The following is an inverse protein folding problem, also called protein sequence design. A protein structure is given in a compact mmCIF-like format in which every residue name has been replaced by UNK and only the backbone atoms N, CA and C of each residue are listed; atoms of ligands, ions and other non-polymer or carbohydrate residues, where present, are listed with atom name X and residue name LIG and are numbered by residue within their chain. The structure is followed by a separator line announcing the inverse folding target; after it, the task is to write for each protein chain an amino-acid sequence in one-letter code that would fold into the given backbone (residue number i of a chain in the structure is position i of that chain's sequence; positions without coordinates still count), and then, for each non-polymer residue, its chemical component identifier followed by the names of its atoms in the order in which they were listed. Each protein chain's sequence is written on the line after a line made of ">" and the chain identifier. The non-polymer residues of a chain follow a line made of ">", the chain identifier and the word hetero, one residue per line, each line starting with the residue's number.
data_IF_911667801565
#
_entry.id   IF_911667801565
#
_cell.length_a   1.000
_cell.length_b   1.000
_cell.length_c   1.000
_cell.angle_alpha   90.00
_cell.angle_beta   90.00
_cell.angle_gamma   90.00
#
_symmetry.space_group_name_H-M   'P 1'
#
loop_
_entity.id
_entity.type
_entity.pdbx_description
1 polymer ?
#
# COMPACT_ATOMS: atom_id res chain seq x y z
N UNK A 1 26.39 -8.95 11.62
CA UNK A 1 25.24 -8.12 12.31
C UNK A 1 24.33 -8.43 13.41
N UNK A 2 24.27 -7.94 14.34
CA UNK A 2 23.25 -8.29 15.79
C UNK A 2 22.02 -8.43 15.19
N UNK A 3 20.94 -9.30 15.95
CA UNK A 3 19.25 -9.14 15.68
C UNK A 3 18.79 -7.75 15.48
N UNK A 4 19.29 -6.87 16.46
CA UNK A 4 18.70 -5.50 16.44
C UNK A 4 18.68 -5.25 15.26
N UNK A 5 20.05 -5.08 14.70
CA UNK A 5 20.23 -4.69 13.19
C UNK A 5 19.31 -5.15 12.15
N UNK A 6 19.62 -6.60 12.16
CA UNK A 6 19.03 -7.44 11.55
C UNK A 6 16.98 -7.24 11.43
N UNK A 7 16.43 -6.77 12.63
CA UNK A 7 15.39 -6.04 12.65
C UNK A 7 15.00 -5.24 11.98
N UNK A 8 15.82 -3.41 12.50
CA UNK A 8 16.02 -2.57 12.02
C UNK A 8 16.14 -2.48 10.18
N UNK A 9 17.30 -2.78 9.94
CA UNK A 9 16.93 -3.50 8.60
C UNK A 9 15.28 -3.85 7.48
N UNK A 10 14.94 -5.05 8.44
CA UNK A 10 13.90 -5.37 8.24
C UNK A 10 12.73 -4.46 7.92
N UNK A 11 12.58 -3.76 9.02
CA UNK A 11 11.94 -2.76 9.32
C UNK A 11 11.91 -1.56 7.88
N UNK A 12 12.91 -0.97 7.52
CA UNK A 12 13.50 -0.40 6.50
C UNK A 12 13.14 -0.50 5.52
N UNK A 13 13.30 -1.90 5.19
CA UNK A 13 14.25 -2.34 3.83
C UNK A 13 12.34 -3.23 2.99
N UNK A 14 11.23 -3.14 4.00
CA UNK A 14 10.71 -4.23 4.05
C UNK A 14 9.58 -4.66 2.54
N UNK A 15 9.48 -2.72 1.50
CA UNK A 15 8.86 -3.38 0.23
C UNK A 15 9.80 -3.71 -0.34
N UNK A 16 11.05 -3.30 -0.16
CA UNK A 16 12.14 -4.29 -1.26
C UNK A 16 12.25 -5.74 -1.26
N UNK A 17 11.78 -6.44 0.46
CA UNK A 17 11.89 -7.39 0.84
C UNK A 17 10.80 -7.86 -0.16
N UNK A 18 9.16 -7.56 -0.03
CA UNK A 18 8.42 -8.08 -0.99
C UNK A 18 8.34 -7.94 -2.61
N UNK A 19 9.49 -6.94 -3.49
CA UNK A 19 9.79 -6.73 -4.30
C UNK A 19 10.47 -8.50 -4.65
N UNK A 20 11.45 -8.66 -3.86
CA UNK A 20 12.14 -9.81 -4.08
C UNK A 20 11.60 -10.69 -3.96
N UNK A 21 10.54 -11.09 -3.08
CA UNK A 21 9.91 -12.06 -2.69
C UNK A 21 8.71 -12.61 -4.26
N UNK A 22 8.65 -11.20 -4.73
CA UNK A 22 7.39 -11.52 -6.29
C UNK A 22 8.74 -11.79 -7.11
N UNK A 23 9.94 -11.54 -7.14
CA UNK A 23 10.67 -11.59 -8.23
C UNK A 23 11.40 -13.27 -8.24
N UNK A 24 10.64 -14.19 -6.85
CA UNK A 24 11.41 -14.94 -6.54
C UNK A 24 9.88 -15.73 -6.93
N UNK A 25 8.55 -15.11 -7.41
CA UNK A 25 7.52 -15.88 -7.54
C UNK A 25 6.73 -16.05 -6.63
N UNK A 26 6.66 -15.37 -5.41
CA UNK A 26 5.85 -15.43 -4.63
C UNK A 26 4.38 -14.35 -4.76
N UNK A 27 3.38 -14.60 -4.06
CA UNK A 27 2.37 -13.69 -4.62
C UNK A 27 2.28 -12.73 -3.00
N UNK A 28 1.96 -11.69 -3.56
CA UNK A 28 2.34 -10.15 -2.19
C UNK A 28 0.85 -9.43 -1.72
N UNK A 29 0.98 -9.96 -0.51
CA UNK A 29 -0.74 -9.26 -0.59
C UNK A 29 0.07 -7.89 0.73
N UNK A 30 -0.25 -6.34 0.01
CA UNK A 30 0.29 -5.26 0.50
C UNK A 30 -0.84 -4.72 1.49
N UNK A 31 -1.00 -3.86 2.91
CA UNK A 31 -1.99 -3.68 3.46
C UNK A 31 -1.77 -2.40 4.16
N UNK A 32 -2.82 -1.82 4.67
CA UNK A 32 -2.42 -0.69 5.36
C UNK A 32 -2.99 -1.30 7.04
N UNK A 33 -2.40 0.07 7.87
CA UNK A 33 -2.75 -0.18 9.52
C UNK A 33 -2.22 -1.10 9.69
N UNK A 34 -2.34 -1.45 10.85
CA UNK A 34 -2.00 -2.59 11.88
C UNK A 34 -2.95 -3.58 12.35
N UNK A 35 -3.94 -3.61 11.45
CA UNK A 35 -5.21 -4.88 12.45
C UNK A 35 -5.41 -5.33 11.40
N UNK A 36 -4.61 -5.64 9.92
CA UNK A 36 -4.70 -7.24 9.42
C UNK A 36 -3.80 -7.82 9.70
N UNK A 37 -4.84 -9.36 9.79
CA UNK A 37 -4.16 -10.52 10.40
C UNK A 37 -3.04 -10.73 9.34
N UNK A 38 -1.87 -10.53 9.18
CA UNK A 38 -0.72 -11.62 8.57
C UNK A 38 -0.34 -12.95 8.83
N UNK A 39 -0.93 -13.22 10.13
CA UNK A 39 -0.75 -14.64 10.28
C UNK A 39 -1.76 -15.57 9.19
N UNK A 40 -2.84 -14.37 8.60
CA UNK A 40 -3.80 -15.37 8.10
C UNK A 40 -3.70 -15.03 6.48
N UNK A 41 -2.63 -14.51 5.78
CA UNK A 41 -2.07 -13.94 4.86
C UNK A 41 -0.72 -15.12 4.42
N UNK A 42 0.10 -15.25 5.62
CA UNK A 42 0.93 -16.15 5.80
C UNK A 42 0.69 -17.85 5.87
N UNK A 43 -0.18 -17.52 6.79
CA UNK A 43 -1.03 -19.28 6.38
C UNK A 43 -1.16 -19.69 5.10
N UNK A 44 -2.07 -18.56 3.76
CA UNK A 44 -2.63 -19.09 3.00
C UNK A 44 -1.30 -18.97 1.59
N UNK A 45 -0.27 -19.02 2.44
CA UNK A 45 0.70 -18.84 1.28
C UNK A 45 1.60 -17.88 0.83
N UNK A 46 1.24 -16.38 0.92
CA UNK A 46 1.51 -15.60 0.38
C UNK A 46 2.27 -14.28 1.56
N UNK A 47 2.90 -13.85 0.73
CA UNK A 47 3.93 -12.88 1.30
C UNK A 47 3.21 -11.48 1.86
N UNK A 48 2.72 -10.85 3.19
CA UNK A 48 2.48 -9.92 3.67
C UNK A 48 3.39 -8.67 3.78
N UNK A 49 2.95 -7.52 3.45
CA UNK A 49 3.93 -5.97 3.65
C UNK A 49 2.89 -4.91 4.11
N UNK A 50 3.21 -4.26 4.76
CA UNK A 50 2.44 -3.06 5.25
C UNK A 50 2.85 -2.03 3.90
N UNK A 51 2.24 -1.34 3.89
CA UNK A 51 2.31 -0.10 2.38
C UNK A 51 2.13 1.02 3.43
N UNK A 52 2.71 1.72 3.49
CA UNK A 52 2.33 3.49 4.55
C UNK A 52 2.69 4.59 3.41
N UNK A 53 1.99 5.68 3.88
CA UNK A 53 2.52 6.93 2.78
C UNK A 53 3.40 7.83 4.13
N UNK A 54 3.86 8.83 3.47
CA UNK A 54 4.56 10.05 3.98
C UNK A 54 3.73 11.10 4.09
N UNK A 55 3.69 12.11 4.76
CA UNK A 55 3.08 13.06 4.93
C UNK A 55 3.95 14.23 4.33
N UNK A 56 5.03 14.04 4.25
CA UNK A 56 6.51 15.01 3.64
C UNK A 56 6.25 14.69 1.99
N UNK A 57 5.65 13.79 1.54
CA UNK A 57 5.76 13.47 -0.10
C UNK A 57 4.71 14.76 -0.92
N UNK A 58 5.18 14.98 -1.55
CA UNK A 58 4.45 15.64 -2.60
C UNK A 58 3.25 14.25 -3.11
N UNK A 59 2.30 15.48 -3.11
CA UNK A 59 1.08 14.68 -3.54
C UNK A 59 0.07 15.15 -4.85
N UNK A 60 0.84 16.22 -5.15
CA UNK A 60 0.22 16.78 -6.65
C UNK A 60 -0.36 15.82 -8.03
N UNK A 61 -0.41 14.83 -7.79
CA UNK A 61 -0.72 13.55 -8.62
C UNK A 61 -2.40 13.00 -8.07
N UNK A 62 -1.96 13.12 -6.49
CA UNK A 62 -3.90 12.77 -5.92
C UNK A 62 -4.22 14.27 -5.44
N UNK A 63 -3.79 14.93 -5.19
CA UNK A 63 -4.70 16.15 -5.70
C UNK A 63 -5.65 16.49 -6.46
N UNK A 64 -5.29 16.34 -7.60
CA UNK A 64 -6.15 16.39 -8.75
C UNK A 64 -7.54 15.97 -8.25
N UNK A 65 -8.02 14.71 -7.44
CA UNK A 65 -8.82 14.16 -7.06
C UNK A 65 -9.09 14.40 -5.95
N UNK A 66 -8.57 14.16 -5.18
CA UNK A 66 -9.18 13.93 -3.54
C UNK A 66 -8.35 15.59 -2.80
N UNK A 67 -9.71 15.65 -1.95
CA UNK A 67 -9.82 17.00 -1.66
C UNK A 67 -8.65 17.40 -0.28
N UNK A 68 -8.38 18.41 -0.29
CA UNK A 68 -7.40 18.89 0.94
C UNK A 68 -7.25 18.69 2.44
N UNK A 69 -8.59 18.63 2.59
CA UNK A 69 -8.86 18.39 3.84
C UNK A 69 -8.41 16.84 4.42
N UNK A 70 -8.21 15.50 3.27
CA UNK A 70 -8.32 14.37 3.34
C UNK A 70 -6.60 14.39 4.46
N UNK A 71 -6.85 13.62 5.01
CA UNK A 71 -5.72 13.46 6.04
C UNK A 71 -4.17 13.06 4.92
N UNK A 72 -2.87 13.99 5.50
CA UNK A 72 -1.52 14.14 4.42
C UNK A 72 -1.25 12.59 3.99
N UNK A 73 -1.11 11.38 5.30
CA UNK A 73 -0.83 10.47 5.43
C UNK A 73 -1.35 9.00 4.25
N UNK A 74 -2.76 9.63 4.27
CA UNK A 74 -4.10 9.07 3.35
C UNK A 74 -3.54 9.87 1.91
N UNK A 75 -3.69 11.14 1.67
CA UNK A 75 -3.10 11.37 0.35
C UNK A 75 -2.18 11.18 -0.09
N UNK A 76 -0.93 10.89 0.29
CA UNK A 76 0.48 10.48 0.59
C UNK A 76 0.05 9.02 -0.25
N UNK A 77 -0.55 8.11 0.26
CA UNK A 77 -1.33 6.78 -0.16
C UNK A 77 -1.45 6.93 -1.46
N UNK A 78 -2.53 7.56 -1.66
CA UNK A 78 -3.40 7.46 -2.59
C UNK A 78 -2.43 8.12 -3.97
N UNK A 79 -1.78 9.32 -3.64
CA UNK A 79 -0.69 9.59 -4.68
C UNK A 79 0.03 8.72 -5.45
N UNK A 80 0.42 7.61 -4.46
CA UNK A 80 1.73 6.63 -4.46
C UNK A 80 0.96 5.84 -5.24
N UNK A 81 -0.47 5.35 -5.09
CA UNK A 81 -1.25 4.44 -5.61
C UNK A 81 -1.31 4.54 -7.25
N UNK A 82 -1.88 6.02 -7.77
CA UNK A 82 -1.67 6.78 -8.81
C UNK A 82 -0.32 6.70 -9.78
N UNK A 83 0.75 6.42 -8.87
CA UNK A 83 1.92 6.36 -9.59
C UNK A 83 2.83 5.14 -9.57
N UNK A 84 1.65 4.36 -9.43
CA UNK A 84 2.33 2.74 -9.54
C UNK A 84 3.23 2.31 -8.68
N UNK A 85 3.80 2.89 -6.84
CA UNK A 85 4.32 2.74 -6.80
C UNK A 85 4.46 0.87 -5.73
N UNK A 86 2.91 0.84 -5.69
CA UNK A 86 2.46 -0.04 -5.17
C UNK A 86 2.24 -1.38 -6.17
N UNK A 87 2.46 -1.39 -7.21
CA UNK A 87 2.44 -2.17 -8.32
C UNK A 87 2.87 -3.54 -8.39
N UNK A 88 3.96 -3.75 -7.38
CA UNK A 88 4.64 -5.00 -7.15
C UNK A 88 3.38 -5.92 -6.12
N UNK A 89 2.45 -5.10 -5.44
CA UNK A 89 1.56 -6.05 -5.02
C UNK A 89 0.41 -6.82 -5.64
N UNK A 90 0.07 -7.93 -5.33
CA UNK A 90 -1.21 -8.63 -6.68
C UNK A 90 -2.18 -8.33 -5.81
N UNK A 91 -2.46 -8.28 -4.01
CA UNK A 91 -3.88 -7.81 -4.20
C UNK A 91 -3.35 -6.88 -2.59
N UNK A 92 -4.19 -5.82 -2.48
CA UNK A 92 -4.23 -4.76 -1.32
C UNK A 92 -5.22 -4.93 -0.66
N UNK A 93 -5.20 -4.87 0.51
CA UNK A 93 -5.91 -4.90 1.62
C UNK A 93 -6.27 -3.36 1.97
N UNK A 94 -7.81 -3.05 2.06
CA UNK A 94 -7.72 -2.09 3.00
C UNK A 94 -8.71 -2.22 4.23
N UNK A 95 -8.69 -1.88 5.37
CA UNK A 95 -8.81 -2.04 6.72
C UNK A 95 -9.83 -0.27 6.66
N UNK A 96 -10.74 -0.78 7.01
CA UNK A 96 -12.04 0.36 7.34
C UNK A 96 -11.85 0.33 8.88
N UNK A 97 -10.41 0.86 9.61
CA UNK A 97 -9.92 1.45 10.64
C UNK A 97 -10.22 3.31 10.99
N UNK A 98 -10.70 3.53 10.15
CA UNK A 98 -11.13 4.77 9.77
C UNK A 98 -11.74 5.81 8.71
N UNK A 99 -12.63 6.47 9.03
CA UNK A 99 -13.41 7.19 7.88
C UNK A 99 -12.24 7.39 6.76
N UNK A 100 -10.75 8.09 7.21
CA UNK A 100 -10.14 8.48 5.97
C UNK A 100 -9.83 7.07 5.32
N UNK A 101 -9.40 5.98 5.24
CA UNK A 101 -9.34 4.60 4.71
C UNK A 101 -10.32 4.24 3.90
N UNK A 102 -11.96 4.73 4.37
CA UNK A 102 -12.70 4.12 3.74
C UNK A 102 -13.00 5.19 2.57
N UNK A 103 -12.43 6.67 2.92
CA UNK A 103 -11.97 7.87 1.72
C UNK A 103 -11.25 7.18 0.46
N UNK A 104 -10.14 6.97 0.74
CA UNK A 104 -8.93 6.34 0.08
C UNK A 104 -9.59 4.94 -0.81
N UNK A 105 -10.44 4.07 -0.12
CA UNK A 105 -11.26 2.71 -1.07
C UNK A 105 -11.63 3.59 -1.86
N UNK A 106 -12.65 4.86 -1.87
CA UNK A 106 -13.81 4.95 -2.65
C UNK A 106 -13.09 6.06 -3.40
N UNK A 107 -12.24 7.17 -3.48
CA UNK A 107 -11.26 7.64 -4.07
C UNK A 107 -10.61 6.43 -4.96
N UNK A 108 -10.48 5.47 -5.17
CA UNK A 108 -9.27 4.57 -5.71
C UNK A 108 -10.26 3.55 -6.89
N UNK A 109 -11.63 3.43 -6.04
CA UNK A 109 -12.06 2.94 -7.32
C UNK A 109 -13.03 4.00 -8.22
N UNK A 110 -12.97 4.82 -8.22
CA UNK A 110 -13.58 6.14 -9.04
C UNK A 110 -12.62 6.34 -9.95
N UNK A 111 -11.66 6.41 -9.43
CA UNK A 111 -10.33 6.77 -10.76
C UNK A 111 -9.87 5.39 -11.42
N UNK A 112 -10.26 4.63 -10.64
CA UNK A 112 -10.26 3.10 -11.72
C UNK A 112 -11.20 2.70 -12.71
N UNK A 113 -12.79 3.76 -12.42
CA UNK A 113 -13.80 3.55 -13.24
C UNK A 113 -13.30 4.99 -14.23
N UNK A 114 -12.93 5.23 -14.01
CA UNK A 114 -12.31 7.03 -15.28
C UNK A 114 -11.07 6.51 -16.17
N UNK A 115 -10.10 6.02 -15.05
CA UNK A 115 -9.08 5.93 -15.69
C UNK A 115 -8.76 4.44 -15.53
N UNK A 116 -9.46 3.55 -16.81
CA UNK A 116 -9.60 1.98 -16.99
C UNK A 116 -8.01 1.20 -17.25
N UNK A 117 -7.25 2.27 -18.20
CA UNK A 117 -6.26 2.14 -18.83
C UNK A 117 -4.61 2.01 -17.64
N UNK A 118 -5.26 2.80 -16.19
CA UNK A 118 -4.33 2.99 -15.11
C UNK A 118 -4.19 1.96 -14.38
N UNK A 119 -2.73 0.60 -14.34
CA UNK A 119 -2.37 -0.23 -13.41
C UNK A 119 -3.05 0.15 -12.12
N UNK A 120 -3.69 -1.10 -11.36
CA UNK A 120 -3.54 -0.95 -10.37
C UNK A 120 -3.49 -2.29 -9.74
N UNK A 121 -3.24 -2.50 -8.48
CA UNK A 121 -2.71 -3.74 -7.46
C UNK A 121 -4.91 -4.36 -7.74
N UNK A 122 -5.37 -5.48 -7.30
CA UNK A 122 -6.15 -5.66 -6.94
C UNK A 122 -6.58 -4.54 -5.82
N UNK A 123 -7.68 -4.31 -5.35
CA UNK A 123 -7.93 -4.02 -4.04
C UNK A 123 -9.60 -4.71 -3.63
#
# INVERSE_FOLDING_TARGET
>A
MNALDTLRQAYRDREQAARAARDGGARVVGYFSNNVPEELILAAGLFPVRLTGDPADTTELGDRYMEEFCDGAIRSIFDRMLRGHFNFADLIIIPRTSESYLQLYYYLLEVRNWERERPFPEI
#
